data_IF_756213070798
#
_entry.id   IF_756213070798
#
_cell.length_a   1.000
_cell.length_b   1.000
_cell.length_c   1.000
_cell.angle_alpha   90.00
_cell.angle_beta   90.00
_cell.angle_gamma   90.00
#
_symmetry.space_group_name_H-M   'P 1'
#
loop_
_entity.id
_entity.type
_entity.pdbx_description
1 polymer ?
#
# COMPACT_ATOMS: atom_id res chain seq x y z
N UNK A 1 -17.98 20.22 17.10
CA UNK A 1 -18.56 18.53 16.40
C UNK A 1 -17.01 18.08 16.00
N UNK A 2 -16.75 16.79 16.85
CA UNK A 2 -15.93 16.24 17.05
C UNK A 2 -16.14 15.16 15.68
N UNK A 3 -16.49 15.17 14.55
CA UNK A 3 -16.40 13.92 14.10
C UNK A 3 -15.53 12.45 14.47
N UNK A 4 -16.62 11.29 14.93
CA UNK A 4 -15.36 10.00 15.40
C UNK A 4 -14.76 9.82 13.89
N UNK A 5 -14.05 9.77 14.28
CA UNK A 5 -12.67 9.04 13.11
C UNK A 5 -12.67 7.57 12.89
N UNK A 6 -14.01 7.36 12.10
CA UNK A 6 -13.98 5.76 11.52
C UNK A 6 -12.85 5.04 11.49
N UNK A 7 -12.18 4.32 12.12
CA UNK A 7 -10.98 3.55 11.13
C UNK A 7 -11.62 2.51 10.52
N UNK A 8 -10.96 2.39 9.37
CA UNK A 8 -11.07 1.02 8.87
C UNK A 8 -10.61 -0.05 8.18
N UNK A 9 -10.86 -1.24 8.77
CA UNK A 9 -9.45 -1.75 8.58
C UNK A 9 -9.65 -3.49 7.74
N UNK A 10 -8.74 -3.01 6.81
CA UNK A 10 -8.47 -4.83 5.90
C UNK A 10 -7.24 -5.15 5.63
N UNK A 11 -7.42 -6.40 5.59
CA UNK A 11 -6.44 -7.00 5.68
C UNK A 11 -6.17 -8.83 5.46
N UNK A 12 -5.62 -9.24 5.25
CA UNK A 12 -5.06 -10.52 5.10
C UNK A 12 -4.98 -11.36 6.86
N UNK A 13 -5.81 -12.62 6.80
CA UNK A 13 -5.25 -13.13 8.16
C UNK A 13 -4.81 -14.51 8.56
N UNK A 14 -3.84 -14.54 8.96
CA UNK A 14 -3.19 -16.05 8.76
C UNK A 14 -4.21 -16.92 9.63
N UNK A 15 -3.97 -17.98 9.35
CA UNK A 15 -4.70 -19.34 9.47
C UNK A 15 -4.34 -19.53 11.19
N UNK A 16 -2.97 -19.45 11.54
CA UNK A 16 -2.72 -19.98 12.98
C UNK A 16 -3.35 -18.70 14.15
N UNK A 17 -3.77 -17.62 13.15
CA UNK A 17 -4.66 -16.88 14.37
C UNK A 17 -5.98 -16.74 14.89
N UNK A 18 -6.61 -16.62 15.93
CA UNK A 18 -7.47 -16.23 16.61
C UNK A 18 -8.63 -16.32 15.07
N UNK A 19 -9.70 -16.95 14.88
CA UNK A 19 -10.80 -16.79 14.13
C UNK A 19 -12.09 -17.62 14.23
N UNK A 20 -13.38 -17.49 13.42
CA UNK A 20 -14.16 -18.11 13.62
C UNK A 20 -13.98 -19.80 12.87
N UNK A 21 -14.47 -20.63 13.34
CA UNK A 21 -13.81 -22.12 13.01
C UNK A 21 -14.99 -22.23 11.37
N UNK A 22 -15.91 -21.59 11.50
CA UNK A 22 -16.19 -20.97 9.51
C UNK A 22 -15.42 -21.13 8.62
N UNK A 23 -14.88 -20.25 9.00
CA UNK A 23 -13.36 -19.32 8.10
C UNK A 23 -11.97 -20.19 7.88
N UNK A 24 -11.63 -20.10 9.20
CA UNK A 24 -10.50 -20.99 9.63
C UNK A 24 -10.39 -22.54 8.67
N UNK A 25 -11.78 -23.25 8.92
CA UNK A 25 -11.19 -24.41 8.35
C UNK A 25 -12.47 -24.49 7.04
N UNK A 26 -12.52 -23.16 6.43
CA UNK A 26 -13.11 -23.14 5.30
C UNK A 26 -12.01 -23.52 3.93
N UNK A 27 -12.93 -24.58 3.22
CA UNK A 27 -12.11 -24.66 1.53
C UNK A 27 -13.18 -24.41 0.48
N UNK A 28 -12.99 -23.18 0.22
CA UNK A 28 -14.09 -22.02 -0.81
C UNK A 28 -13.45 -22.95 -2.35
N UNK A 29 -14.40 -22.91 -3.21
CA UNK A 29 -13.92 -23.19 -4.88
C UNK A 29 -13.66 -21.48 -4.92
N UNK A 30 -13.03 -21.09 -6.14
CA UNK A 30 -12.86 -20.11 -7.17
C UNK A 30 -14.05 -19.64 -6.79
N UNK A 31 -15.10 -20.20 -7.10
CA UNK A 31 -16.77 -19.35 -7.30
C UNK A 31 -17.68 -19.02 -6.41
N UNK A 32 -16.96 -19.50 -5.03
CA UNK A 32 -17.67 -20.16 -3.97
C UNK A 32 -16.62 -19.10 -2.75
N UNK A 33 -16.49 -18.27 -2.29
CA UNK A 33 -15.99 -18.00 -1.42
C UNK A 33 -17.17 -18.01 -0.08
N UNK A 34 -16.97 -18.21 1.31
CA UNK A 34 -16.71 -18.13 1.80
C UNK A 34 -17.20 -16.85 3.35
N UNK A 35 -18.31 -16.60 3.37
CA UNK A 35 -18.18 -15.26 4.51
C UNK A 35 -18.65 -15.10 5.37
N UNK A 36 -18.57 -14.53 6.86
CA UNK A 36 -19.01 -14.36 7.87
C UNK A 36 -19.06 -13.09 8.41
N UNK A 37 -20.47 -12.09 8.92
CA UNK A 37 -20.31 -11.64 9.21
C UNK A 37 -20.49 -11.48 11.06
N UNK A 38 -20.57 -10.52 11.70
CA UNK A 38 -20.22 -10.06 13.11
C UNK A 38 -20.32 -8.18 13.19
N UNK A 39 -21.66 -8.07 13.17
CA UNK A 39 -21.51 -6.58 13.44
C UNK A 39 -20.90 -5.70 11.91
N UNK A 40 -19.80 -5.25 12.23
CA UNK A 40 -19.88 -4.50 11.62
C UNK A 40 -18.28 -5.56 10.94
N UNK A 41 -17.71 -5.93 11.42
CA UNK A 41 -16.62 -6.68 10.83
C UNK A 41 -17.11 -7.80 9.73
N UNK A 42 -16.52 -8.15 8.60
CA UNK A 42 -16.57 -9.06 8.08
C UNK A 42 -15.19 -10.24 7.68
N UNK A 43 -15.26 -11.75 7.85
CA UNK A 43 -14.88 -12.30 7.16
C UNK A 43 -14.51 -12.96 6.27
N UNK A 44 -14.18 -13.27 5.39
CA UNK A 44 -14.25 -13.99 4.51
C UNK A 44 -13.16 -15.19 3.97
N UNK A 45 -13.08 -16.49 3.10
CA UNK A 45 -12.40 -17.35 2.74
C UNK A 45 -12.82 -17.33 1.66
N UNK A 46 -11.41 -16.88 0.70
CA UNK A 46 -11.54 -16.91 -1.02
C UNK A 46 -10.15 -17.93 -1.16
N UNK A 47 -10.74 -18.92 -2.59
CA UNK A 47 -9.83 -19.40 -3.33
C UNK A 47 -9.68 -18.45 -4.73
N UNK A 48 -8.41 -18.28 -5.29
CA UNK A 48 -8.29 -18.32 -6.67
C UNK A 48 -8.17 -18.91 -7.53
N UNK A 49 -7.68 -20.16 -7.32
CA UNK A 49 -7.89 -21.19 -8.02
C UNK A 49 -7.96 -22.33 -7.60
N UNK A 50 -7.89 -23.80 -8.08
CA UNK A 50 -8.39 -24.94 -7.18
C UNK A 50 -7.00 -25.46 -7.42
N UNK A 51 -5.61 -25.36 -7.19
CA UNK A 51 -4.29 -25.32 -7.08
C UNK A 51 -4.21 -25.01 -5.98
N UNK A 52 -4.37 -23.42 -5.39
CA UNK A 52 -4.07 -22.33 -4.83
C UNK A 52 -4.56 -22.80 -3.05
N UNK A 53 -4.06 -22.21 -2.21
CA UNK A 53 -4.12 -22.43 -0.72
C UNK A 53 -5.32 -21.28 -0.92
N UNK A 54 -6.82 -21.06 0.14
CA UNK A 54 -7.35 -20.35 0.57
C UNK A 54 -6.67 -19.40 1.15
N UNK A 55 -7.04 -18.02 0.61
CA UNK A 55 -6.98 -17.07 1.35
C UNK A 55 -7.83 -16.13 2.30
N UNK A 56 -7.50 -16.14 3.52
CA UNK A 56 -8.38 -15.81 4.70
C UNK A 56 -8.51 -13.79 4.91
N UNK A 57 -9.31 -12.99 5.02
CA UNK A 57 -9.36 -11.79 4.91
C UNK A 57 -10.28 -11.27 5.80
N UNK A 58 -10.33 -9.97 6.72
CA UNK A 58 -11.18 -9.55 7.54
C UNK A 58 -11.09 -8.09 6.66
N UNK A 59 -12.89 -7.30 7.06
CA UNK A 59 -12.53 -6.05 6.58
C UNK A 59 -13.87 -5.51 7.66
N UNK A 60 -14.05 -3.90 7.55
CA UNK A 60 -14.83 -3.74 7.80
C UNK A 60 -15.35 -2.30 7.06
N UNK A 61 -15.07 -1.63 6.02
CA UNK A 61 -15.51 -0.89 5.22
C UNK A 61 -16.40 -2.04 3.94
N UNK A 62 -16.12 -3.18 3.72
CA UNK A 62 -16.93 -4.06 2.65
C UNK A 62 -17.69 -4.75 3.02
N UNK A 63 -19.06 -4.80 2.18
CA UNK A 63 -19.92 -5.78 2.19
C UNK A 63 -19.71 -7.18 1.74
N UNK A 64 -20.20 -8.18 2.00
CA UNK A 64 -20.32 -9.85 1.50
C UNK A 64 -20.79 -9.59 0.22
N UNK A 65 -20.26 -9.23 -0.72
CA UNK A 65 -19.80 -9.24 -2.51
C UNK A 65 -19.21 -9.44 -3.48
N UNK A 66 -19.71 -9.89 -4.71
CA UNK A 66 -19.11 -10.64 -5.62
C UNK A 66 -19.06 -8.77 -6.55
N UNK A 67 -17.63 -8.97 -7.34
CA UNK A 67 -17.52 -7.98 -8.36
C UNK A 67 -18.08 -8.83 -9.36
N UNK A 68 -18.26 -8.19 -10.75
CA UNK A 68 -18.44 -8.97 -12.13
C UNK A 68 -17.85 -10.10 -12.79
N UNK A 69 -16.52 -9.63 -11.99
CA UNK A 69 -15.57 -10.70 -12.55
C UNK A 69 -15.37 -11.88 -11.49
N UNK A 70 -16.23 -12.41 -10.28
CA UNK A 70 -16.38 -13.59 -9.88
C UNK A 70 -15.64 -13.33 -8.37
N UNK A 71 -14.74 -11.97 -8.65
CA UNK A 71 -14.27 -12.53 -7.22
C UNK A 71 -14.19 -11.83 -5.90
N UNK A 72 -14.35 -11.73 -4.79
CA UNK A 72 -15.12 -11.30 -3.89
C UNK A 72 -14.38 -9.05 -3.71
N UNK A 73 -15.37 -8.58 -3.59
CA UNK A 73 -14.83 -7.29 -3.49
C UNK A 73 -13.82 -7.00 -2.55
N UNK A 74 -14.40 -7.93 -1.12
CA UNK A 74 -13.08 -7.63 -0.02
C UNK A 74 -11.59 -7.61 -0.98
N UNK A 75 -11.27 -8.90 -1.39
CA UNK A 75 -10.13 -8.97 -2.10
C UNK A 75 -9.38 -8.23 -3.62
N UNK A 76 -10.92 -7.78 -3.81
CA UNK A 76 -10.56 -6.65 -4.75
C UNK A 76 -9.99 -5.23 -4.10
N UNK A 77 -10.45 -5.19 -2.90
CA UNK A 77 -10.09 -3.92 -2.19
C UNK A 77 -9.09 -4.31 -1.74
N UNK A 78 -8.45 -5.23 -0.85
CA UNK A 78 -7.04 -5.36 -0.42
C UNK A 78 -5.92 -5.35 -1.77
N UNK A 79 -6.58 -5.84 -3.05
CA UNK A 79 -5.29 -6.15 -3.88
C UNK A 79 -4.91 -4.69 -4.48
N UNK A 80 -6.14 -3.80 -4.62
CA UNK A 80 -6.10 -2.29 -4.85
C UNK A 80 -5.12 -1.54 -4.27
N UNK A 81 -5.09 -1.44 -2.87
CA UNK A 81 -4.69 -0.61 -1.37
C UNK A 81 -3.13 -1.57 -1.19
N UNK A 82 -3.36 -2.08 -0.99
CA UNK A 82 -1.81 -3.48 -0.33
C UNK A 82 -0.47 -2.81 -0.46
N UNK A 83 -0.31 -2.35 -2.04
CA UNK A 83 0.98 -2.20 -2.83
C UNK A 83 1.18 -0.58 -2.56
N UNK A 84 0.46 -0.16 -1.73
CA UNK A 84 1.11 1.54 -1.45
C UNK A 84 2.77 1.49 -1.14
N UNK A 85 3.07 0.61 -0.03
CA UNK A 85 4.20 1.14 0.82
C UNK A 85 5.38 0.01 -0.06
N UNK A 86 5.05 -1.02 -0.81
CA UNK A 86 5.89 -1.66 -1.49
C UNK A 86 6.40 -0.98 -2.69
N UNK A 87 5.47 -0.64 -3.26
CA UNK A 87 5.69 0.59 -4.45
C UNK A 87 6.48 1.51 -4.49
N UNK A 88 6.38 2.45 -3.06
CA UNK A 88 6.68 3.70 -2.93
C UNK A 88 8.16 2.96 -2.35
N UNK A 89 8.62 2.17 -1.89
CA UNK A 89 10.03 1.20 -1.19
C UNK A 89 11.11 0.93 -2.78
N UNK A 90 10.13 0.22 -4.03
CA UNK A 90 10.82 0.17 -5.12
C UNK A 90 11.15 1.25 -5.67
N UNK A 91 10.52 2.34 -5.90
CA UNK A 91 10.98 3.80 -6.26
C UNK A 91 11.95 3.80 -4.82
N UNK A 92 11.52 4.31 -4.62
CA UNK A 92 12.85 5.11 -3.50
C UNK A 92 14.31 4.11 -3.20
N UNK A 93 13.77 2.98 -3.86
CA UNK A 93 15.21 1.90 -3.57
C UNK A 93 16.15 2.14 -4.87
N UNK A 94 15.37 2.74 -6.54
CA UNK A 94 15.40 2.67 -7.57
C UNK A 94 16.62 4.21 -7.44
N UNK A 95 16.57 5.38 -6.71
CA UNK A 95 17.12 6.36 -6.52
C UNK A 95 18.07 6.50 -5.38
N UNK A 96 18.30 5.45 -4.62
CA UNK A 96 18.91 4.69 -3.09
C UNK A 96 20.68 5.24 -3.27
N UNK A 97 21.07 6.01 -2.74
CA UNK A 97 22.73 6.32 -2.68
C UNK A 97 22.97 5.46 -1.37
N UNK A 98 22.51 4.19 -0.80
CA UNK A 98 22.74 3.82 -0.06
C UNK A 98 24.07 3.66 -0.05
N UNK A 99 25.07 3.20 0.46
CA UNK A 99 26.69 3.33 -0.17
C UNK A 99 26.76 2.37 1.70
N UNK A 100 27.58 1.22 1.50
CA UNK A 100 27.79 0.28 2.38
C UNK A 100 28.46 0.61 3.36
N UNK A 101 27.79 1.00 5.09
CA UNK A 101 28.38 2.20 6.25
C UNK A 101 28.23 1.30 7.22
N UNK A 102 29.42 0.92 8.14
CA UNK A 102 29.58 0.77 9.46
C UNK A 102 28.52 1.13 10.53
N UNK A 103 28.18 2.21 10.02
CA UNK A 103 27.29 2.59 11.29
C UNK A 103 25.72 2.93 10.99
N UNK A 104 24.96 1.94 11.77
CA UNK A 104 23.79 2.08 11.20
C UNK A 104 22.56 3.49 11.12
N UNK A 105 23.17 4.35 12.06
CA UNK A 105 22.79 5.77 12.17
C UNK A 105 22.54 6.51 10.18
N UNK A 106 23.90 6.84 10.34
CA UNK A 106 24.26 6.96 8.72
C UNK A 106 23.08 6.66 7.61
N UNK A 107 22.80 5.26 8.06
CA UNK A 107 21.63 4.77 7.07
C UNK A 107 20.06 5.55 7.24
N UNK A 108 19.91 5.08 8.49
CA UNK A 108 18.63 5.45 8.74
C UNK A 108 18.40 7.55 8.44
N UNK A 109 19.97 7.92 8.53
CA UNK A 109 19.11 9.59 8.34
C UNK A 109 19.53 9.93 7.14
N UNK A 110 20.25 8.90 5.71
CA UNK A 110 20.14 8.55 4.63
C UNK A 110 19.09 8.33 4.09
N UNK A 111 18.06 7.19 4.52
CA UNK A 111 16.51 7.04 4.18
C UNK A 111 15.62 7.77 4.20
N UNK A 112 15.60 9.05 5.69
CA UNK A 112 14.64 9.84 6.07
C UNK A 112 15.36 11.15 4.87
N UNK A 113 15.88 11.37 4.32
CA UNK A 113 16.27 12.00 3.19
C UNK A 113 15.66 11.99 2.04
N UNK A 114 15.50 10.34 1.87
CA UNK A 114 15.24 9.95 0.25
C UNK A 114 13.32 10.30 0.58
N UNK A 115 13.04 10.31 2.03
CA UNK A 115 11.73 10.05 2.26
C UNK A 115 11.01 11.82 1.72
N UNK A 116 12.12 12.52 2.39
CA UNK A 116 11.64 14.00 2.41
C UNK A 116 11.65 14.47 1.46
N UNK A 117 12.25 14.27 0.56
CA UNK A 117 12.84 14.10 -1.40
C UNK A 117 11.79 13.59 -2.38
N UNK A 118 11.07 12.68 -1.49
CA UNK A 118 9.88 11.89 -2.00
C UNK A 118 8.63 12.43 -1.93
N UNK A 119 8.31 12.97 -0.30
CA UNK A 119 7.20 14.01 -0.09
C UNK A 119 7.39 14.82 -0.74
N UNK A 120 8.38 15.89 -0.84
CA UNK A 120 8.51 17.40 -1.98
C UNK A 120 8.25 16.82 -2.87
N UNK A 121 8.69 15.63 -3.78
CA UNK A 121 7.88 15.62 -4.72
C UNK A 121 6.64 15.49 -5.01
N UNK A 122 5.89 14.65 -4.13
CA UNK A 122 4.53 14.46 -4.37
C UNK A 122 3.86 15.79 -3.95
N UNK A 123 4.31 16.77 -3.19
CA UNK A 123 3.58 17.86 -2.90
C UNK A 123 4.24 18.54 -4.40
N UNK A 124 4.98 18.89 -5.12
CA UNK A 124 5.24 19.31 -6.12
C UNK A 124 3.60 19.17 -6.97
N UNK A 125 3.96 17.84 -7.31
CA UNK A 125 3.32 17.25 -7.92
C UNK A 125 1.49 17.67 -8.22
N UNK A 126 1.36 17.52 -6.73
CA UNK A 126 -0.34 18.05 -6.79
C UNK A 126 -0.40 19.53 -6.49
N UNK A 127 0.52 20.44 -6.29
CA UNK A 127 0.48 21.91 -6.32
C UNK A 127 1.56 22.57 -7.11
N UNK A 128 1.58 21.92 -8.33
CA UNK A 128 1.73 22.44 -9.39
C UNK A 128 0.59 22.76 -10.44
N UNK A 129 0.25 24.12 -10.33
CA UNK A 129 -0.81 24.40 -10.73
C UNK A 129 -0.51 25.09 -12.07
N UNK A 130 0.86 25.49 -12.26
CA UNK A 130 1.20 25.76 -13.31
C UNK A 130 0.49 24.82 -14.89
N UNK A 131 0.70 26.07 -15.73
CA UNK A 131 0.25 25.17 -17.41
C UNK A 131 1.48 24.52 -17.74
N UNK A 132 2.94 24.66 -16.99
CA UNK A 132 3.85 23.82 -17.54
C UNK A 132 3.79 22.35 -16.94
N UNK A 133 3.92 21.39 -17.69
CA UNK A 133 4.64 19.93 -17.91
C UNK A 133 5.30 19.67 -16.77
N UNK A 134 4.38 18.68 -15.55
CA UNK A 134 5.08 18.08 -14.13
C UNK A 134 6.45 17.17 -14.63
N UNK A 135 7.65 18.06 -14.32
CA UNK A 135 8.67 16.98 -14.10
C UNK A 135 9.11 15.65 -13.75
N UNK A 136 9.34 15.33 -14.60
CA UNK A 136 10.11 13.78 -14.27
C UNK A 136 10.86 13.88 -13.06
N UNK A 137 10.41 12.29 -11.81
CA UNK A 137 11.11 12.75 -10.90
C UNK A 137 12.88 13.02 -10.92
N UNK A 138 13.47 12.63 -11.70
CA UNK A 138 14.83 12.15 -11.77
C UNK A 138 15.20 13.46 -11.93
N UNK A 139 14.60 14.60 -13.20
CA UNK A 139 14.46 16.11 -13.04
C UNK A 139 14.47 16.90 -12.12
N UNK A 140 13.41 16.72 -11.30
CA UNK A 140 12.90 17.59 -9.84
C UNK A 140 14.57 16.84 -9.00
N UNK A 141 14.69 15.79 -8.85
CA UNK A 141 16.30 15.43 -8.15
C UNK A 141 16.94 16.04 -8.56
N UNK A 142 17.62 16.37 -9.78
CA UNK A 142 18.86 16.94 -10.16
C UNK A 142 18.41 18.56 -9.75
N UNK A 143 17.66 19.21 -10.55
CA UNK A 143 16.78 20.48 -9.58
C UNK A 143 17.66 20.85 -7.77
N UNK A 144 16.87 19.62 -7.44
CA UNK A 144 17.08 20.23 -6.08
C UNK A 144 18.78 19.89 -5.44
N UNK A 145 19.52 18.52 -5.95
CA UNK A 145 21.03 19.08 -5.97
C UNK A 145 21.48 20.09 -6.50
N UNK A 146 21.25 20.72 -7.62
CA UNK A 146 21.85 22.07 -8.07
C UNK A 146 21.06 22.95 -6.90
N UNK A 147 20.30 23.48 -6.78
CA UNK A 147 20.07 24.28 -5.85
C UNK A 147 20.77 24.43 -4.73
N UNK A 148 20.98 23.02 -3.98
CA UNK A 148 21.72 23.19 -2.68
C UNK A 148 23.06 22.84 -3.13
N UNK A 149 23.75 22.50 -4.19
CA UNK A 149 24.76 22.99 -4.08
C UNK A 149 26.09 23.99 -4.65
N UNK A 150 24.87 25.19 -5.09
CA UNK A 150 24.90 26.66 -4.98
C UNK A 150 25.77 26.93 -6.58
N UNK A 151 25.72 25.81 -7.50
CA UNK A 151 25.75 25.77 -8.68
C UNK A 151 24.95 26.68 -9.55
N UNK A 152 25.36 27.69 -9.30
CA UNK A 152 24.39 28.39 -10.55
C UNK A 152 24.98 27.91 -11.62
N UNK A 153 24.06 27.24 -12.88
CA UNK A 153 24.25 27.42 -14.54
C UNK A 153 24.40 29.15 -14.87
N UNK A 154 24.89 29.78 -14.72
CA UNK A 154 24.73 31.00 -15.89
C UNK A 154 24.29 30.87 -17.38
#
# INVERSE_FOLDING_TARGET
MFRHRVFLLLGTLRKNRPMPNTIRNANPTPDNPVYMRKGKMLCAAYRDDDGKKPVRMHSTPFPAQHLPSGRPRIVNGYNKNMRAVDTTDAILKAYGGQRKNRKPWKKVVLHLFHRIEHNAFIFYKKKNTSETLVKSRLRFIKEVVESLSGIRNE
#
